data_IF_548224885916
#
_entry.id   IF_548224885916
#
_cell.length_a   1.000
_cell.length_b   1.000
_cell.length_c   1.000
_cell.angle_alpha   90.00
_cell.angle_beta   90.00
_cell.angle_gamma   90.00
#
_symmetry.space_group_name_H-M   'P 1'
#
loop_
_entity.id
_entity.type
_entity.pdbx_description
1 polymer ?
#
# COMPACT_ATOMS: atom_id res chain seq x y z
N UNK A 1 -8.37 -13.31 -4.81
CA UNK A 1 -7.53 -12.04 -4.30
C UNK A 1 -6.75 -11.68 -6.08
N UNK A 2 -6.47 -10.47 -6.19
CA UNK A 2 -6.17 -10.10 -7.65
C UNK A 2 -4.10 -9.88 -6.95
N UNK A 3 -3.44 -10.44 -8.21
CA UNK A 3 -1.83 -9.85 -7.86
C UNK A 3 -1.43 -9.18 -9.21
N UNK A 4 -1.19 -7.75 -8.60
CA UNK A 4 -0.32 -7.39 -9.79
C UNK A 4 1.15 -6.79 -9.40
N UNK A 5 2.13 -7.53 -10.64
CA UNK A 5 3.57 -7.17 -10.16
C UNK A 5 3.98 -6.03 -11.02
N UNK A 6 4.33 -4.74 -10.80
CA UNK A 6 4.79 -3.63 -12.02
C UNK A 6 5.72 -4.21 -12.95
N UNK A 7 5.82 -4.39 -14.22
CA UNK A 7 6.32 -4.78 -14.67
C UNK A 7 7.01 -3.52 -15.34
N UNK A 8 7.90 -2.47 -14.79
CA UNK A 8 7.99 -1.04 -15.57
C UNK A 8 9.77 -0.73 -15.18
N UNK A 9 10.09 -0.34 -16.20
CA UNK A 9 12.15 -0.17 -16.17
C UNK A 9 12.43 0.83 -15.30
N UNK A 10 11.31 2.19 -15.03
CA UNK A 10 11.83 3.06 -13.91
C UNK A 10 11.70 2.40 -12.54
N UNK A 11 10.24 1.43 -12.35
CA UNK A 11 9.92 0.57 -11.16
C UNK A 11 11.70 -0.04 -10.74
N UNK A 12 11.95 -0.81 -11.59
CA UNK A 12 13.01 -1.55 -11.80
C UNK A 12 14.50 -1.08 -11.18
N UNK A 13 14.33 0.38 -11.85
CA UNK A 13 15.88 0.83 -11.70
C UNK A 13 16.02 1.44 -10.05
N UNK A 14 14.34 1.99 -9.80
CA UNK A 14 14.29 2.53 -8.92
C UNK A 14 14.76 1.53 -7.04
N UNK A 15 13.55 0.47 -7.47
CA UNK A 15 14.27 0.00 -6.61
C UNK A 15 15.88 -1.07 -6.30
N UNK A 16 16.19 -1.05 -7.66
CA UNK A 16 18.20 -1.31 -7.72
C UNK A 16 18.60 -0.10 -6.51
N UNK A 17 18.56 1.07 -6.58
CA UNK A 17 19.21 2.30 -5.99
C UNK A 17 18.62 1.70 -4.04
N UNK A 18 16.89 1.63 -4.15
CA UNK A 18 16.02 1.35 -2.68
C UNK A 18 17.50 0.32 -2.03
N UNK A 19 17.63 -0.78 -3.02
CA UNK A 19 17.81 -1.87 -2.25
C UNK A 19 19.73 -1.95 -1.72
N UNK A 20 20.08 -0.88 -2.21
CA UNK A 20 21.57 -1.20 -1.94
C UNK A 20 22.17 -0.78 -0.79
N UNK A 21 22.52 -1.34 -0.17
CA UNK A 21 23.14 -1.23 1.63
C UNK A 21 23.63 0.08 1.77
N UNK A 22 24.27 1.01 0.71
CA UNK A 22 24.75 2.37 0.97
C UNK A 22 23.76 3.19 0.57
N UNK A 23 22.50 3.26 0.10
CA UNK A 23 21.42 4.43 0.19
C UNK A 23 21.05 4.66 1.34
N UNK A 24 21.34 5.99 1.62
CA UNK A 24 21.42 6.81 2.75
C UNK A 24 19.94 6.96 3.02
N UNK A 25 19.37 7.62 4.03
CA UNK A 25 17.83 7.62 4.38
C UNK A 25 17.05 8.42 3.85
N UNK A 26 17.51 9.97 3.46
CA UNK A 26 17.13 10.77 2.61
C UNK A 26 16.68 10.41 1.37
N UNK A 27 17.42 9.62 0.40
CA UNK A 27 17.47 9.04 -0.48
C UNK A 27 16.54 7.75 -0.56
N UNK A 28 16.61 6.95 0.50
CA UNK A 28 15.67 5.99 0.36
C UNK A 28 14.12 6.63 0.73
N UNK A 29 14.15 7.61 1.28
CA UNK A 29 12.71 8.64 1.73
C UNK A 29 12.08 9.33 0.12
N UNK A 30 13.08 9.67 -0.62
CA UNK A 30 12.64 9.85 -2.05
C UNK A 30 12.35 8.85 -2.97
N UNK A 31 13.24 7.98 -2.69
CA UNK A 31 12.99 6.31 -3.99
C UNK A 31 11.30 6.07 -3.16
N UNK A 32 11.12 5.79 -2.13
CA UNK A 32 10.13 5.12 -1.65
C UNK A 32 8.43 6.02 -2.42
N UNK A 33 8.96 7.63 -2.08
CA UNK A 33 7.52 8.49 -2.80
C UNK A 33 7.57 7.90 -3.67
N UNK A 34 8.52 8.02 -4.95
CA UNK A 34 8.42 8.09 -6.16
C UNK A 34 8.11 6.51 -6.44
N UNK A 35 8.67 5.62 -5.87
CA UNK A 35 7.94 4.36 -6.34
C UNK A 35 6.46 4.29 -5.43
N UNK A 36 6.52 4.63 -4.60
CA UNK A 36 4.71 4.52 -4.64
C UNK A 36 3.98 5.58 -5.52
N UNK A 37 4.34 6.91 -5.95
CA UNK A 37 3.51 7.17 -7.69
C UNK A 37 3.39 6.29 -8.43
N UNK A 38 4.60 5.67 -8.90
CA UNK A 38 3.95 4.82 -9.76
C UNK A 38 3.09 3.54 -9.70
N UNK A 39 3.46 3.15 -8.67
CA UNK A 39 2.71 1.62 -7.66
C UNK A 39 0.99 2.35 -7.77
N UNK A 40 0.99 3.63 -7.04
CA UNK A 40 -0.37 4.26 -7.50
C UNK A 40 -1.21 4.48 -8.44
N UNK A 41 -0.12 4.73 -9.23
CA UNK A 41 -0.73 4.40 -10.68
C UNK A 41 -1.15 3.43 -11.40
N UNK A 42 -0.48 2.48 -10.89
CA UNK A 42 -0.89 0.97 -10.75
C UNK A 42 -2.34 0.45 -10.63
N UNK A 43 -2.18 0.62 -8.91
CA UNK A 43 -3.07 0.43 -8.09
C UNK A 43 -4.83 1.08 -8.50
N UNK A 44 -4.74 2.38 -8.62
CA UNK A 44 -5.44 3.09 -9.34
C UNK A 44 -6.62 2.90 -10.13
N UNK A 45 -5.82 1.49 -11.31
CA UNK A 45 -6.81 1.44 -12.15
C UNK A 45 -8.25 1.40 -12.47
N UNK A 46 -8.56 0.58 -11.32
CA UNK A 46 -10.00 0.44 -11.01
C UNK A 46 -11.16 1.32 -10.10
N UNK A 47 -10.11 2.57 -10.06
CA UNK A 47 -10.68 4.07 -9.52
C UNK A 47 -12.48 4.10 -9.45
N UNK A 48 -12.94 4.28 -9.09
CA UNK A 48 -14.37 4.54 -9.50
C UNK A 48 -14.59 5.84 -9.85
N UNK A 49 -15.16 6.26 -10.65
CA UNK A 49 -15.95 7.33 -11.23
C UNK A 49 -17.14 7.50 -11.92
N UNK A 50 -17.71 8.96 -11.68
CA UNK A 50 -19.00 9.57 -12.24
C UNK A 50 -18.77 10.39 -13.12
N UNK A 51 -19.72 10.49 -14.16
CA UNK A 51 -19.83 11.85 -15.20
C UNK A 51 -20.34 12.94 -14.44
N UNK A 52 -19.47 13.95 -15.06
CA UNK A 52 -19.83 15.04 -14.36
C UNK A 52 -20.17 16.28 -15.66
N UNK A 53 -21.10 16.95 -15.64
CA UNK A 53 -21.03 18.05 -16.44
C UNK A 53 -20.22 19.18 -16.24
N UNK A 54 -19.63 19.71 -17.64
CA UNK A 54 -18.39 20.54 -17.38
C UNK A 54 -18.36 21.48 -18.69
N UNK A 55 -17.87 22.46 -18.39
CA UNK A 55 -18.14 23.47 -19.97
C UNK A 55 -16.39 23.77 -20.24
N UNK A 56 -15.81 23.56 -21.00
CA UNK A 56 -14.93 24.29 -21.35
C UNK A 56 -14.69 25.09 -21.89
N UNK A 57 -13.35 25.96 -22.57
CA UNK A 57 -13.46 27.27 -22.94
C UNK A 57 -13.85 27.15 -24.61
N UNK A 58 -14.18 26.40 -25.29
CA UNK A 58 -14.88 25.68 -26.50
C UNK A 58 -16.41 25.62 -26.58
N UNK A 59 -16.81 24.41 -25.69
CA UNK A 59 -18.04 23.86 -25.46
C UNK A 59 -18.31 23.36 -23.97
N UNK A 60 -19.45 23.11 -23.73
CA UNK A 60 -20.09 22.16 -22.79
C UNK A 60 -19.83 20.66 -23.07
N UNK A 61 -19.64 20.09 -22.27
CA UNK A 61 -19.29 18.53 -22.47
C UNK A 61 -19.36 17.27 -21.18
N UNK A 62 -19.58 16.21 -21.43
CA UNK A 62 -19.30 15.38 -20.04
C UNK A 62 -18.29 14.93 -19.84
N UNK A 63 -17.28 14.87 -18.74
CA UNK A 63 -16.30 14.38 -18.21
C UNK A 63 -16.35 13.43 -17.50
N UNK A 64 -14.99 13.37 -16.30
CA UNK A 64 -14.97 11.90 -15.17
C UNK A 64 -14.33 12.87 -14.16
N UNK A 65 -15.25 12.53 -12.94
CA UNK A 65 -14.77 12.52 -11.72
C UNK A 65 -14.46 11.38 -10.49
N UNK A 66 -13.70 11.92 -9.67
CA UNK A 66 -13.62 10.03 -8.56
C UNK A 66 -14.93 10.40 -7.56
N UNK A 67 -15.92 9.69 -8.06
CA UNK A 67 -16.77 8.86 -7.20
C UNK A 67 -16.95 9.73 -5.54
N UNK A 68 -18.10 9.69 -5.08
CA UNK A 68 -18.26 9.18 -3.92
C UNK A 68 -18.80 8.14 -3.11
N UNK A 69 -18.67 7.70 -1.71
CA UNK A 69 -17.73 8.42 -0.92
C UNK A 69 -15.77 8.35 -1.46
N UNK A 70 -15.21 9.37 -1.06
CA UNK A 70 -13.58 9.13 -1.93
C UNK A 70 -13.17 8.20 -1.32
N UNK A 71 -12.36 7.70 -2.18
CA UNK A 71 -10.97 6.97 -1.80
C UNK A 71 -10.65 7.23 -0.47
N UNK A 72 -10.11 5.78 0.81
CA UNK A 72 -9.46 6.03 1.99
C UNK A 72 -7.99 5.36 1.81
N UNK A 73 -6.89 6.02 2.01
CA UNK A 73 -5.64 5.71 2.06
C UNK A 73 -5.22 5.57 3.39
N UNK A 74 -4.58 4.39 3.58
CA UNK A 74 -4.38 3.79 5.03
C UNK A 74 -3.14 3.64 5.11
N UNK A 75 -2.29 4.44 5.52
CA UNK A 75 -0.61 3.68 5.49
C UNK A 75 -0.82 2.63 6.91
N UNK A 76 -0.10 1.89 7.19
CA UNK A 76 0.43 1.09 8.43
C UNK A 76 1.77 1.56 8.43
N UNK A 77 1.15 1.98 10.08
CA UNK A 77 2.45 3.09 10.95
C UNK A 77 3.45 1.88 11.52
N UNK A 78 4.57 2.44 11.53
CA UNK A 78 5.51 3.28 10.77
C UNK A 78 5.70 3.71 9.44
N UNK A 79 6.06 2.66 8.65
CA UNK A 79 6.83 2.67 7.61
C UNK A 79 5.89 2.80 6.30
N UNK A 80 4.58 2.21 6.63
CA UNK A 80 3.99 2.75 5.19
C UNK A 80 3.50 5.01 5.07
N UNK A 81 4.10 5.19 5.97
CA UNK A 81 3.55 6.13 6.28
C UNK A 81 4.66 7.11 5.06
N UNK A 82 5.84 6.71 4.96
CA UNK A 82 6.66 6.94 3.86
C UNK A 82 6.11 7.06 2.53
N UNK A 83 5.28 6.37 2.45
CA UNK A 83 4.50 6.12 0.81
C UNK A 83 3.77 6.90 0.74
N UNK A 84 2.65 7.66 1.56
CA UNK A 84 1.37 8.57 1.88
C UNK A 84 1.77 9.49 0.88
N UNK A 85 3.15 10.29 0.98
CA UNK A 85 2.96 11.77 -0.37
C UNK A 85 2.84 11.40 -1.64
N UNK A 86 3.51 10.00 -1.79
CA UNK A 86 3.46 9.55 -3.38
C UNK A 86 1.80 9.31 -3.32
N UNK A 87 1.26 9.01 -2.72
CA UNK A 87 -0.23 8.14 -2.63
C UNK A 87 -1.36 9.68 -2.78
N UNK A 88 -1.10 10.43 -1.91
CA UNK A 88 -1.83 11.47 -1.97
C UNK A 88 -1.56 12.85 -3.33
N UNK A 89 -0.09 12.68 -3.90
CA UNK A 89 -0.13 13.03 -5.00
C UNK A 89 -0.64 12.87 -5.98
N UNK A 90 -0.81 11.67 -5.99
CA UNK A 90 -1.64 11.50 -7.46
C UNK A 90 -3.21 11.36 -6.84
N UNK A 91 -3.82 10.93 -5.62
CA UNK A 91 -4.85 11.25 -5.42
C UNK A 91 -4.97 12.58 -4.56
N UNK A 92 -4.91 13.62 -4.34
CA UNK A 92 -5.08 14.59 -3.90
C UNK A 92 -6.53 14.92 -3.10
N UNK A 93 -7.54 14.32 -3.44
CA UNK A 93 -8.67 14.61 -2.74
C UNK A 93 -8.99 12.63 -2.17
N UNK A 94 -8.23 12.26 -1.91
CA UNK A 94 -8.67 10.96 -1.04
C UNK A 94 -8.20 11.15 0.73
N UNK A 95 -9.41 10.64 1.54
CA UNK A 95 -9.37 10.55 2.59
C UNK A 95 -8.21 10.22 3.16
N UNK A 96 -7.49 10.41 4.62
CA UNK A 96 -6.18 9.57 5.07
C UNK A 96 -6.84 9.26 6.40
N UNK A 97 -6.48 7.94 6.72
CA UNK A 97 -7.04 7.34 7.66
C UNK A 97 -5.37 6.53 8.05
N UNK A 98 -5.29 6.14 9.78
CA UNK A 98 -4.09 5.79 10.06
C UNK A 98 -4.44 4.20 10.77
N UNK A 99 -3.69 3.41 10.57
CA UNK A 99 -3.45 2.04 11.38
C UNK A 99 -2.03 2.20 12.05
N UNK A 100 -1.91 2.11 13.01
CA UNK A 100 -0.67 1.41 13.75
C UNK A 100 -0.65 0.07 14.13
N UNK A 101 0.12 -0.59 13.98
CA UNK A 101 0.57 -2.36 14.50
C UNK A 101 1.70 -2.14 14.10
N UNK A 102 1.61 -3.01 15.37
CA UNK A 102 3.00 -3.62 16.49
C UNK A 102 3.01 -5.15 16.09
N UNK A 103 4.06 -6.06 15.52
CA UNK A 103 4.45 -7.34 15.61
C UNK A 103 4.48 -7.49 17.18
N UNK A 104 3.85 -8.26 18.28
CA UNK A 104 3.69 -8.95 19.41
C UNK A 104 5.39 -9.71 19.54
N UNK A 105 6.33 -10.00 19.95
CA UNK A 105 7.78 -10.20 20.06
C UNK A 105 7.21 -11.84 20.82
N UNK A 106 6.61 -12.28 21.55
CA UNK A 106 6.20 -13.34 22.13
C UNK A 106 5.36 -14.12 21.60
N UNK A 107 3.94 -13.60 21.00
CA UNK A 107 3.30 -14.23 20.61
C UNK A 107 3.17 -14.26 18.99
N UNK A 108 3.76 -13.28 18.39
CA UNK A 108 4.52 -12.67 16.84
C UNK A 108 3.11 -12.33 16.47
N UNK A 109 2.20 -12.13 17.02
CA UNK A 109 0.69 -11.58 16.53
C UNK A 109 0.84 -10.18 16.21
N UNK A 110 0.20 -9.68 15.05
CA UNK A 110 -0.11 -8.17 14.99
C UNK A 110 -0.97 -7.73 16.35
N UNK A 111 -0.38 -6.87 16.81
CA UNK A 111 -1.63 -5.68 17.83
C UNK A 111 -2.05 -4.13 17.15
N UNK A 112 -2.57 -4.26 17.34
CA UNK A 112 -3.28 -2.75 17.19
C UNK A 112 -2.64 -1.41 18.22
N UNK A 113 -1.99 -0.66 18.18
CA UNK A 113 -1.35 0.15 18.90
C UNK A 113 -2.68 1.86 18.63
N UNK A 114 -2.71 1.95 17.20
CA UNK A 114 -3.39 3.31 17.38
C UNK A 114 -4.71 2.61 15.87
N UNK A 115 -5.42 3.39 15.96
CA UNK A 115 -6.25 3.47 15.05
C UNK A 115 -7.29 5.03 14.63
N UNK A 116 -7.06 5.57 13.91
CA UNK A 116 -7.74 7.19 13.06
C UNK A 116 -8.23 6.57 11.88
N UNK A 117 -9.60 5.69 11.83
CA UNK A 117 -10.13 5.82 10.73
C UNK A 117 -12.14 6.33 10.44
N UNK A 118 -12.30 6.77 9.68
CA UNK A 118 -13.80 6.59 9.90
C UNK A 118 -14.61 5.19 10.63
N UNK A 119 -15.91 4.95 11.33
CA UNK A 119 -16.56 4.79 11.93
C UNK A 119 -17.24 3.60 10.90
N UNK A 120 -17.70 3.78 9.40
CA UNK A 120 -18.55 3.27 8.75
C UNK A 120 -17.18 3.45 7.46
N UNK A 121 -16.83 2.35 6.25
CA UNK A 121 -16.25 2.48 5.19
C UNK A 121 -17.04 1.90 4.49
N UNK A 122 -18.60 1.66 4.45
CA UNK A 122 -19.88 0.76 3.33
C UNK A 122 -19.29 1.63 2.03
N UNK A 123 -19.22 1.15 1.02
CA UNK A 123 -18.82 1.62 -0.38
C UNK A 123 -17.58 2.19 -0.52
N UNK A 124 -17.07 2.26 0.46
CA UNK A 124 -15.20 2.79 0.50
C UNK A 124 -14.44 1.79 -0.57
N UNK A 125 -13.61 2.39 -1.48
CA UNK A 125 -12.87 1.88 -1.58
C UNK A 125 -11.09 2.49 -0.57
N UNK A 126 -10.63 1.26 -0.17
CA UNK A 126 -9.59 1.36 0.42
C UNK A 126 -7.93 1.16 -0.16
N UNK A 127 -6.73 2.10 0.60
CA UNK A 127 -5.51 1.98 -0.41
C UNK A 127 -4.81 1.60 1.06
N UNK A 128 -4.61 0.32 0.99
CA UNK A 128 -3.45 0.02 2.60
C UNK A 128 -1.78 0.35 2.08
N UNK A 129 -0.78 0.86 2.59
CA UNK A 129 0.03 1.19 1.88
C UNK A 129 0.71 0.76 2.88
N UNK A 130 2.04 -0.23 2.99
CA UNK A 130 2.97 -1.30 3.58
C UNK A 130 4.03 -1.56 2.58
N UNK A 131 5.16 -1.19 3.07
CA UNK A 131 6.49 -1.04 2.21
C UNK A 131 6.80 -2.57 2.03
N UNK A 132 6.53 -3.25 3.31
CA UNK A 132 6.89 -4.97 2.73
C UNK A 132 5.85 -6.19 2.72
N UNK A 133 5.64 -6.53 1.85
CA UNK A 133 4.68 -8.07 2.39
C UNK A 133 5.71 -9.32 2.51
N UNK A 134 5.91 -9.22 3.59
CA UNK A 134 7.00 -10.65 4.18
C UNK A 134 5.88 -11.85 4.53
N UNK A 135 5.95 -11.63 5.87
CA UNK A 135 4.74 -12.77 6.31
C UNK A 135 3.64 -12.71 6.28
N UNK A 136 2.63 -11.50 5.78
CA UNK A 136 1.79 -11.27 5.42
C UNK A 136 0.69 -10.96 6.77
N UNK A 137 1.68 -10.97 8.29
CA UNK A 137 0.48 -11.24 9.18
C UNK A 137 -0.23 -9.35 9.38
N UNK A 138 0.73 -7.98 9.15
CA UNK A 138 0.29 -6.83 9.52
C UNK A 138 -0.83 -6.72 8.57
N UNK A 139 -0.54 -7.03 6.89
CA UNK A 139 -1.64 -6.57 6.20
C UNK A 139 -3.13 -7.57 6.18
N UNK A 140 -2.80 -8.63 6.80
CA UNK A 140 -3.76 -9.43 6.79
C UNK A 140 -4.63 -9.45 7.85
N UNK A 141 -4.13 -8.85 9.04
CA UNK A 141 -4.84 -8.09 10.47
C UNK A 141 -5.84 -6.71 10.20
N UNK A 142 -4.84 -5.72 8.97
CA UNK A 142 -5.51 -4.23 8.71
C UNK A 142 -6.49 -4.80 7.26
N UNK A 143 -5.92 -5.39 6.47
CA UNK A 143 -7.47 -5.69 5.62
C UNK A 143 -8.82 -6.13 6.21
N UNK A 144 -8.61 -6.71 7.05
CA UNK A 144 -9.31 -7.49 7.96
C UNK A 144 -10.25 -6.66 8.56
N UNK A 145 -9.49 -5.80 9.47
CA UNK A 145 -10.23 -5.07 9.99
C UNK A 145 -10.77 -3.13 8.96
N UNK A 146 -10.18 -3.20 8.13
CA UNK A 146 -11.58 -2.52 7.11
C UNK A 146 -12.72 -3.56 6.59
N UNK A 147 -12.48 -4.37 6.23
CA UNK A 147 -13.74 -5.20 5.93
C UNK A 147 -14.75 -4.95 7.23
N UNK A 148 -14.06 -5.07 8.44
CA UNK A 148 -15.35 -5.36 9.82
C UNK A 148 -16.03 -4.44 9.97
N UNK A 149 -15.48 -3.22 9.21
CA UNK A 149 -15.94 -2.21 8.96
C UNK A 149 -16.97 -0.91 7.82
N UNK A 150 -16.82 -2.36 6.99
CA UNK A 150 -17.46 -2.19 6.19
C UNK A 150 -17.13 -1.81 4.54
N UNK A 151 -15.47 -1.67 4.67
CA UNK A 151 -14.74 -1.97 3.16
C UNK A 151 -15.19 -2.77 1.90
N UNK A 152 -15.80 -2.25 1.14
CA UNK A 152 -16.11 -3.21 -0.44
C UNK A 152 -15.11 -3.86 -0.73
N UNK A 153 -13.99 -3.26 -1.21
CA UNK A 153 -12.68 -3.34 -2.08
C UNK A 153 -11.72 -2.85 -1.10
N UNK A 154 -10.36 -3.85 -1.11
CA UNK A 154 -9.33 -3.05 -0.35
C UNK A 154 -8.24 -3.31 -1.45
N UNK A 155 -7.29 -2.45 -1.65
CA UNK A 155 -5.95 -2.52 -2.57
C UNK A 155 -4.66 -1.90 -1.78
N UNK A 156 -3.95 -3.38 -1.15
CA UNK A 156 -2.47 -3.10 -0.85
C UNK A 156 -1.80 -2.78 -1.55
N UNK A 157 -0.92 -1.99 -1.56
CA UNK A 157 0.05 -1.19 -2.25
C UNK A 157 1.81 -1.81 -1.57
N UNK A 158 2.37 -2.43 -2.14
CA UNK A 158 3.65 -2.64 -1.26
C UNK A 158 5.02 -2.88 -2.47
N UNK A 159 6.07 -2.17 -1.57
CA UNK A 159 7.52 -1.63 -2.44
C UNK A 159 8.11 -3.53 -3.02
N UNK A 160 8.01 -4.10 -2.03
CA UNK A 160 8.62 -5.75 -2.58
C UNK A 160 7.58 -6.41 -1.44
N UNK A 161 7.59 -8.00 -2.01
CA UNK A 161 6.67 -8.54 -0.91
C UNK A 161 7.38 -10.05 -1.22
N UNK A 162 7.19 -11.22 -0.87
CA UNK A 162 7.35 -12.46 -0.98
C UNK A 162 6.03 -13.83 -0.80
N UNK A 163 6.50 -14.56 -1.80
CA UNK A 163 5.60 -15.77 -2.18
C UNK A 163 5.06 -16.34 -0.83
N UNK A 164 5.70 -16.44 0.12
CA UNK A 164 5.11 -17.10 1.60
C UNK A 164 3.51 -15.79 1.82
N UNK A 165 4.37 -14.15 1.90
CA UNK A 165 3.73 -13.54 2.45
C UNK A 165 2.30 -13.51 1.39
N UNK A 166 2.17 -13.73 0.32
CA UNK A 166 1.37 -13.50 -1.14
C UNK A 166 0.33 -14.60 -0.95
N UNK A 167 0.91 -16.02 -0.43
CA UNK A 167 0.24 -17.33 -0.02
C UNK A 167 -0.49 -17.11 1.17
N UNK A 168 0.14 -16.46 2.55
CA UNK A 168 -1.23 -16.35 3.30
C UNK A 168 -1.77 -15.20 3.20
N UNK A 169 -1.70 -13.73 2.43
CA UNK A 169 -2.85 -12.99 2.18
C UNK A 169 -3.74 -13.84 1.53
N UNK A 170 -3.59 -14.39 1.11
CA UNK A 170 -4.77 -14.76 -0.23
C UNK A 170 -5.73 -15.90 0.06
N UNK A 171 -4.88 -16.63 1.26
CA UNK A 171 -5.57 -17.58 2.00
C UNK A 171 -6.26 -17.20 3.05
N UNK A 172 -6.04 -16.28 3.85
CA UNK A 172 -6.91 -15.48 5.04
C UNK A 172 -8.05 -14.65 4.15
N UNK A 173 -7.75 -13.88 2.91
CA UNK A 173 -8.47 -13.20 2.64
C UNK A 173 -9.50 -13.63 1.79
N UNK A 174 -9.66 -15.09 1.23
CA UNK A 174 -10.97 -15.64 0.75
C UNK A 174 -11.94 -15.44 1.05
N UNK A 175 -12.81 -14.81 -0.39
CA UNK A 175 -14.23 -14.54 -0.68
C UNK A 175 -14.26 -12.90 -0.75
N UNK A 176 -12.90 -12.39 -0.29
CA UNK A 176 -13.08 -10.85 -0.46
C UNK A 176 -12.38 -10.12 -1.51
N UNK A 177 -12.74 -9.03 -2.02
CA UNK A 177 -12.46 -8.06 -3.01
C UNK A 177 -11.21 -7.37 -2.32
N UNK A 178 -9.32 -8.31 -2.79
CA UNK A 178 -8.52 -7.50 -2.29
C UNK A 178 -7.50 -7.53 -3.47
N UNK A 179 -7.00 -6.98 -3.92
CA UNK A 179 -5.91 -6.57 -4.75
C UNK A 179 -4.36 -6.24 -4.02
N UNK A 180 -3.55 -6.39 -4.87
CA UNK A 180 -1.94 -6.50 -4.36
C UNK A 180 -1.56 -6.20 -5.09
N UNK A 181 -0.69 -4.85 -4.85
CA UNK A 181 0.16 -4.12 -6.15
C UNK A 181 1.46 -4.55 -5.56
N UNK A 182 2.49 -4.95 -5.92
CA UNK A 182 3.91 -5.39 -5.71
C UNK A 182 4.60 -4.04 -6.72
N UNK A 183 5.86 -3.88 -6.05
CA UNK A 183 6.95 -3.15 -7.47
C UNK A 183 8.04 -4.42 -7.80
N UNK A 184 7.91 -5.67 -6.57
CA UNK A 184 8.48 -6.17 -7.04
C UNK A 184 8.29 -7.23 -6.18
N UNK A 185 8.61 -9.05 -6.62
CA UNK A 185 7.96 -10.25 -5.99
C UNK A 185 9.76 -10.85 -5.75
N UNK A 186 9.93 -10.88 -4.59
CA UNK A 186 11.49 -11.14 -4.27
C UNK A 186 11.40 -12.95 -4.44
N UNK A 187 12.55 -13.86 -3.96
CA UNK A 187 12.70 -15.25 -4.04
C UNK A 187 11.86 -15.36 -2.56
N UNK A 188 12.00 -15.49 -1.56
CA UNK A 188 11.73 -15.98 -0.45
C UNK A 188 11.70 -15.21 1.15
N UNK A 189 11.25 -15.71 2.20
CA UNK A 189 11.86 -15.50 3.36
C UNK A 189 12.96 -16.01 4.06
N UNK A 190 13.85 -15.80 4.57
CA UNK A 190 15.02 -16.12 5.70
C UNK A 190 14.19 -16.84 6.52
N UNK A 191 14.95 -17.20 7.67
CA UNK A 191 14.72 -18.16 8.97
C UNK A 191 13.98 -16.71 9.68
N UNK A 192 14.46 -15.87 10.19
CA UNK A 192 14.53 -14.62 10.64
C UNK A 192 12.78 -13.64 10.29
N UNK A 193 12.84 -13.85 9.00
CA UNK A 193 11.34 -13.79 8.37
C UNK A 193 11.45 -11.98 7.53
N UNK A 194 12.63 -12.15 7.20
CA UNK A 194 12.98 -10.83 6.12
C UNK A 194 12.58 -11.35 4.72
N UNK A 195 12.79 -10.55 4.00
CA UNK A 195 12.58 -10.71 2.43
C UNK A 195 14.21 -11.43 1.18
N UNK A 196 13.83 -11.61 0.67
CA UNK A 196 15.57 -12.15 0.64
C UNK A 196 15.38 -12.09 -0.89
N UNK A 197 16.21 -11.26 -1.90
CA UNK A 197 17.08 -10.23 -1.48
C UNK A 197 16.50 -8.93 -0.90
N UNK A 198 15.85 -8.54 -0.85
CA UNK A 198 15.27 -7.60 0.30
C UNK A 198 15.80 -6.13 -0.34
N UNK A 199 15.31 -5.40 1.27
CA UNK A 199 15.77 -4.31 1.24
C UNK A 199 16.13 -3.88 2.51
N UNK A 200 16.30 -4.95 3.32
CA UNK A 200 16.35 -4.77 5.28
C UNK A 200 15.31 -4.19 5.56
N UNK A 201 14.86 -3.57 7.24
CA UNK A 201 13.99 -3.29 7.43
C UNK A 201 13.56 -1.74 6.95
N UNK A 202 12.51 -1.69 6.22
CA UNK A 202 12.36 -0.42 5.83
C UNK A 202 11.80 0.86 6.65
N UNK A 203 11.30 0.33 7.58
CA UNK A 203 11.05 1.55 8.84
C UNK A 203 12.54 2.21 9.63
N UNK A 204 13.19 0.92 9.81
CA UNK A 204 14.57 1.81 10.06
C UNK A 204 15.52 2.05 8.92
N UNK A 205 15.28 2.16 7.72
CA UNK A 205 15.96 2.79 6.66
C UNK A 205 15.13 4.08 6.16
N UNK A 206 14.01 3.95 6.53
CA UNK A 206 12.84 5.32 6.15
C UNK A 206 13.24 6.59 6.98
N UNK A 207 13.72 5.53 8.44
CA UNK A 207 13.71 6.75 10.01
C UNK A 207 14.90 7.07 10.23
N UNK A 208 16.09 6.17 9.76
CA UNK A 208 17.50 6.17 10.60
C UNK A 208 17.46 6.21 11.98
N UNK A 209 16.74 4.90 12.44
CA UNK A 209 16.71 4.61 13.64
C UNK A 209 17.53 3.26 14.18
N UNK A 210 18.88 3.06 13.09
CA UNK A 210 19.54 1.92 13.33
C UNK A 210 21.14 2.70 13.20
#
# INVERSE_FOLDING_TARGET
MRVHVADHPLVTHKLTVLRDLNTPSPTFRALVSELMTLLAYEATRDVRTVPVDIETPVAPTTGLAIADPKPLVVPILRAGLGMLDGMTTLIPTAEVGFLGMVRDEETLQPTTYAKRLPDDLSNRQCFLLDPMLATGGSLIAAIDFLFDLGAVDVTAVCLIGSPEGLAAVEEATAGKEVTIVLGALDERLNELGYIVPGLGDAGDRLYGTV
#
